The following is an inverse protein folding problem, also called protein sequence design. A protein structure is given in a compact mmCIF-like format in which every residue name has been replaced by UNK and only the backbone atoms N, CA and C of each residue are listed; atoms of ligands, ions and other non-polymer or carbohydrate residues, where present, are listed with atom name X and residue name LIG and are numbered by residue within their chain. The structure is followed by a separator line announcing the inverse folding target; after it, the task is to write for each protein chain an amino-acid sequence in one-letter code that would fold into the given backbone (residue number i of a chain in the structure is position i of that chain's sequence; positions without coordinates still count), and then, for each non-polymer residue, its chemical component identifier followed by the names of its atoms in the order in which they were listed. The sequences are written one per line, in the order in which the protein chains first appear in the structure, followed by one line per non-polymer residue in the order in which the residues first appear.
data_IF_837430522606
#
_entry.id   IF_837430522606
#
_cell.length_a   1.000
_cell.length_b   1.000
_cell.length_c   1.000
_cell.angle_alpha   90.00
_cell.angle_beta   90.00
_cell.angle_gamma   90.00
#
_symmetry.space_group_name_H-M   'P 1'
#
loop_
_entity.id
_entity.type
_entity.pdbx_description
1 polymer ?
#
# COMPACT_ATOMS: atom_id res chain seq x y z
N UNK A 1 -27.40 6.53 -0.24
CA UNK A 1 -26.91 7.29 0.74
C UNK A 1 -25.62 7.33 0.39
N UNK A 2 -25.53 8.45 0.69
CA UNK A 2 -24.13 8.94 0.51
C UNK A 2 -23.06 7.64 0.63
N UNK A 3 -22.39 6.66 -0.39
CA UNK A 3 -21.51 6.25 0.28
C UNK A 3 -20.00 6.60 0.21
N UNK A 4 -20.40 8.12 -0.05
CA UNK A 4 -18.87 8.76 -0.46
C UNK A 4 -17.53 8.55 -0.20
N UNK A 5 -18.23 8.80 1.82
CA UNK A 5 -16.92 8.32 2.60
C UNK A 5 -17.67 7.17 3.38
N UNK A 6 -18.14 5.78 3.02
CA UNK A 6 -18.56 5.10 3.74
C UNK A 6 -17.44 3.70 2.56
N UNK A 7 -16.92 3.01 3.71
CA UNK A 7 -16.16 2.54 3.20
C UNK A 7 -16.76 0.61 2.95
N UNK A 8 -16.91 0.05 1.84
CA UNK A 8 -17.15 -1.19 1.37
C UNK A 8 -16.41 -2.34 1.81
N UNK A 9 -17.41 -3.36 2.24
CA UNK A 9 -16.21 -3.96 3.29
C UNK A 9 -15.32 -4.68 2.24
N UNK A 10 -14.92 -4.74 1.46
CA UNK A 10 -13.77 -4.72 0.36
C UNK A 10 -13.12 -3.95 0.33
N UNK A 11 -13.25 -2.58 0.57
CA UNK A 11 -12.08 -1.65 0.67
C UNK A 11 -11.64 -1.33 1.69
N UNK A 12 -10.66 -0.93 1.77
CA UNK A 12 -9.71 -1.04 3.03
C UNK A 12 -8.61 0.67 2.89
N UNK A 13 -8.22 0.97 4.29
CA UNK A 13 -7.17 2.26 4.09
C UNK A 13 -6.09 1.24 4.03
N UNK A 14 -5.05 1.86 3.34
CA UNK A 14 -3.42 1.44 3.84
C UNK A 14 -3.08 0.75 4.79
N UNK A 15 -3.57 1.63 6.01
CA UNK A 15 -2.69 1.37 7.30
C UNK A 15 -4.12 -0.26 7.90
N UNK A 16 -5.08 -0.35 6.87
CA UNK A 16 -5.53 -1.33 7.36
C UNK A 16 -5.42 -2.94 7.26
N UNK A 17 -4.58 -2.81 5.97
CA UNK A 17 -4.10 -4.10 5.12
C UNK A 17 -2.92 -4.84 6.32
N UNK A 18 -3.01 -6.22 6.03
CA UNK A 18 -1.58 -6.86 6.02
C UNK A 18 0.19 -6.24 6.24
N UNK A 19 0.40 -6.02 7.23
CA UNK A 19 2.21 -5.52 6.81
C UNK A 19 2.91 -6.51 5.88
N UNK A 20 2.16 -7.45 4.58
CA UNK A 20 2.84 -8.24 3.77
C UNK A 20 2.96 -7.41 2.30
N UNK A 21 4.14 -7.74 1.82
CA UNK A 21 3.80 -6.79 0.34
C UNK A 21 3.06 -7.19 -0.71
N UNK A 22 2.94 -8.70 -0.57
CA UNK A 22 1.45 -9.24 -1.32
C UNK A 22 0.69 -9.09 -0.75
N UNK A 23 -0.14 -8.28 0.53
CA UNK A 23 -0.95 -7.29 0.73
C UNK A 23 -1.13 -6.13 -0.12
N UNK A 24 0.20 -5.47 -0.01
CA UNK A 24 0.42 -4.30 -0.35
C UNK A 24 0.38 -4.12 -2.04
N UNK A 25 0.35 -5.24 -2.81
CA UNK A 25 0.12 -5.42 -4.16
C UNK A 25 -1.02 -5.94 -4.17
N UNK A 26 -1.94 -6.22 -3.68
CA UNK A 26 -3.30 -6.63 -4.05
C UNK A 26 -4.36 -5.23 -3.67
N UNK A 27 -3.69 -4.44 -2.82
CA UNK A 27 -4.23 -3.64 -2.23
C UNK A 27 -4.23 -2.33 -3.24
N UNK A 28 -2.74 -2.48 -3.91
CA UNK A 28 -2.00 -0.90 -4.42
C UNK A 28 -3.42 -1.23 -6.22
N UNK A 29 -3.22 -2.86 -7.01
CA UNK A 29 -4.15 -3.04 -7.68
C UNK A 29 -5.27 -2.99 -7.71
N UNK A 30 -6.05 -3.18 -6.69
CA UNK A 30 -7.41 -2.53 -6.65
C UNK A 30 -7.41 -1.57 -6.38
N UNK A 31 -6.70 -0.56 -6.27
CA UNK A 31 -6.91 0.83 -6.16
C UNK A 31 -6.66 1.43 -7.41
N UNK A 32 -5.87 0.67 -8.24
CA UNK A 32 -5.53 0.99 -9.72
C UNK A 32 -6.19 0.23 -10.70
N UNK A 33 -7.46 0.22 -10.21
CA UNK A 33 -8.18 -0.01 -11.29
C UNK A 33 -8.19 -1.19 -11.84
N UNK A 34 -7.94 -2.25 -10.90
CA UNK A 34 -7.32 -3.83 -11.08
C UNK A 34 -6.25 -3.48 -11.88
N UNK A 35 -5.42 -2.82 -12.55
CA UNK A 35 -4.42 -2.70 -13.27
C UNK A 35 -3.18 -3.22 -12.54
N UNK A 36 -2.11 -3.86 -12.37
CA UNK A 36 -1.71 -4.94 -11.80
C UNK A 36 -0.47 -3.75 -11.44
N UNK A 37 -0.35 -3.55 -9.94
CA UNK A 37 0.71 -2.65 -9.36
C UNK A 37 1.89 -3.85 -9.00
N UNK A 38 3.01 -3.66 -9.52
CA UNK A 38 4.07 -4.63 -8.69
C UNK A 38 5.24 -3.67 -8.17
N UNK A 39 6.19 -4.37 -7.10
CA UNK A 39 7.12 -4.09 -6.34
C UNK A 39 8.48 -3.48 -7.83
N UNK A 40 8.74 -2.48 -8.04
CA UNK A 40 10.22 -2.35 -8.48
C UNK A 40 11.42 -2.48 -8.17
N UNK A 41 11.12 -2.19 -6.85
CA UNK A 41 12.73 -2.36 -6.20
C UNK A 41 12.54 -2.13 -4.48
N UNK A 42 13.25 -2.19 -3.91
CA UNK A 42 13.43 -2.23 -2.63
C UNK A 42 14.42 -0.97 -1.92
N UNK A 43 14.78 -0.76 -1.29
CA UNK A 43 15.85 -0.05 -0.88
C UNK A 43 15.77 0.03 0.32
N UNK A 44 16.90 0.66 1.85
CA UNK A 44 17.12 0.64 3.06
C UNK A 44 17.54 1.78 3.16
N UNK A 45 16.45 2.50 3.39
CA UNK A 45 16.75 4.30 3.90
C UNK A 45 16.45 4.65 5.14
N UNK A 46 17.67 4.88 5.84
CA UNK A 46 17.55 5.36 7.47
C UNK A 46 17.33 3.91 8.43
N UNK A 47 17.79 2.40 7.77
CA UNK A 47 16.88 1.42 8.12
C UNK A 47 15.89 1.09 8.28
N UNK A 48 14.88 1.63 7.08
CA UNK A 48 13.91 1.35 7.01
C UNK A 48 13.61 1.07 5.74
N UNK A 49 12.79 -0.19 5.35
CA UNK A 49 12.87 -0.95 4.11
C UNK A 49 11.70 0.14 3.37
N UNK A 50 11.92 0.77 2.30
CA UNK A 50 11.25 1.44 1.21
C UNK A 50 10.77 0.56 0.02
N UNK A 51 9.62 0.53 -0.31
CA UNK A 51 9.48 -0.53 -1.50
C UNK A 51 8.69 0.58 -2.20
N UNK A 52 9.40 0.45 -3.45
CA UNK A 52 9.07 1.64 -4.98
C UNK A 52 8.31 0.88 -5.53
N UNK A 53 6.50 0.93 -5.58
CA UNK A 53 6.29 0.21 -6.21
C UNK A 53 5.79 1.11 -7.94
N UNK A 54 5.66 0.10 -9.08
CA UNK A 54 5.31 0.34 -10.26
C UNK A 54 4.03 1.76 -10.49
N UNK A 55 3.46 1.82 -9.78
CA UNK A 55 2.43 3.27 -9.43
C UNK A 55 3.02 4.34 -9.31
N UNK A 56 4.32 4.44 -9.28
CA UNK A 56 5.12 5.91 -8.96
C UNK A 56 5.19 6.26 -7.67
N UNK A 57 4.38 5.75 -6.59
CA UNK A 57 4.89 5.73 -5.02
C UNK A 57 5.48 4.88 -4.51
N UNK A 58 6.14 5.25 -3.51
CA UNK A 58 6.95 4.29 -2.40
C UNK A 58 6.20 4.20 -1.17
N UNK A 59 6.46 3.17 -0.89
CA UNK A 59 5.95 3.01 0.94
C UNK A 59 6.82 1.71 1.81
N UNK A 60 6.69 2.35 2.97
CA UNK A 60 7.18 1.55 4.26
C UNK A 60 6.30 1.54 4.90
N UNK A 61 6.71 0.72 5.87
CA UNK A 61 6.24 0.25 7.45
C UNK A 61 6.65 1.16 8.71
N UNK A 62 5.39 1.50 9.39
CA UNK A 62 5.68 2.36 10.74
C UNK A 62 6.03 1.42 11.98
N UNK A 63 6.23 2.06 12.45
CA UNK A 63 7.04 1.36 13.75
C UNK A 63 6.13 0.23 14.29
N UNK A 64 4.58 0.02 14.18
CA UNK A 64 3.68 -0.85 14.23
C UNK A 64 3.76 -1.72 13.37
N UNK A 65 4.14 -1.86 12.35
CA UNK A 65 3.79 -3.06 11.31
C UNK A 65 3.10 -2.64 10.19
N UNK A 66 2.19 -1.60 9.91
CA UNK A 66 1.57 -0.57 9.22
C UNK A 66 2.01 -0.09 8.02
N UNK A 67 1.29 -0.74 7.00
CA UNK A 67 2.00 0.47 5.76
C UNK A 67 1.53 2.23 5.83
N UNK A 68 2.07 2.59 5.33
CA UNK A 68 2.25 3.96 5.26
C UNK A 68 3.30 4.33 3.73
N UNK A 69 2.40 5.85 3.14
CA UNK A 69 3.55 5.85 2.40
C UNK A 69 4.78 6.70 2.48
N UNK A 70 6.10 6.21 2.06
CA UNK A 70 7.28 6.93 2.28
C UNK A 70 7.57 7.73 1.31
N UNK A 71 8.09 8.91 2.32
CA UNK A 71 8.60 10.07 0.96
C UNK A 71 9.93 10.69 1.19
#
# INVERSE_FOLDING_TARGET
MSHAFVKEEDDQWLHDIPGTITALINYLTRENNSVRVYEKRMIIKNGIEVHEMSNGLSYSKDKNGKWQIAE
#
